data_IF_196989468620
#
_entry.id   IF_196989468620
#
_cell.length_a   1.000
_cell.length_b   1.000
_cell.length_c   1.000
_cell.angle_alpha   90.00
_cell.angle_beta   90.00
_cell.angle_gamma   90.00
#
_symmetry.space_group_name_H-M   'P 1'
#
loop_
_entity.id
_entity.type
_entity.pdbx_description
1 polymer ?
#
# COMPACT_ATOMS: atom_id res chain seq x y z
N UNK A 1 10.05 14.22 -14.38
CA UNK A 1 9.49 13.51 -16.09
C UNK A 1 8.11 14.16 -16.91
N UNK A 2 7.00 13.63 -16.68
CA UNK A 2 5.92 14.14 -17.12
C UNK A 2 5.40 15.60 -16.46
N UNK A 3 5.53 15.77 -15.09
CA UNK A 3 5.42 17.49 -15.40
C UNK A 3 6.37 18.91 -15.55
N UNK A 4 7.65 18.14 -16.12
CA UNK A 4 8.53 19.44 -16.33
C UNK A 4 8.25 18.89 -17.92
N UNK A 5 7.60 18.37 -19.06
CA UNK A 5 7.06 18.76 -20.02
C UNK A 5 6.09 19.63 -20.03
N UNK A 6 5.38 19.95 -19.22
CA UNK A 6 4.04 21.17 -19.59
C UNK A 6 2.60 19.68 -19.95
N UNK A 7 2.64 18.77 -20.38
CA UNK A 7 1.58 17.70 -21.18
C UNK A 7 0.72 16.99 -19.91
N UNK A 8 0.99 16.87 -19.30
CA UNK A 8 0.42 16.41 -18.08
C UNK A 8 -0.63 16.76 -17.55
N UNK A 9 -1.96 15.98 -17.88
CA UNK A 9 -3.40 16.21 -17.65
C UNK A 9 -3.55 16.21 -16.32
N UNK A 10 -4.55 17.35 -15.85
CA UNK A 10 -4.64 17.16 -14.09
C UNK A 10 -5.19 16.34 -13.80
N UNK A 11 -5.64 15.06 -14.53
CA UNK A 11 -6.06 13.95 -14.12
C UNK A 11 -4.92 12.89 -13.72
N UNK A 12 -3.55 13.25 -14.81
CA UNK A 12 -1.96 12.18 -14.54
C UNK A 12 -1.17 13.45 -13.35
N UNK A 13 -1.63 14.36 -12.95
CA UNK A 13 -0.51 15.15 -12.22
C UNK A 13 -1.62 14.73 -10.45
N UNK A 14 -3.06 14.39 -10.30
CA UNK A 14 -3.22 14.08 -9.23
C UNK A 14 -3.12 12.70 -9.06
N UNK A 15 -3.11 11.85 -10.19
CA UNK A 15 -2.59 10.60 -9.55
C UNK A 15 -1.25 9.90 -9.75
N UNK A 16 -0.35 11.02 -9.97
CA UNK A 16 1.16 10.88 -9.57
C UNK A 16 1.14 12.07 -8.50
N UNK A 17 0.51 12.94 -7.57
CA UNK A 17 0.64 13.15 -6.27
C UNK A 17 0.16 12.03 -5.40
N UNK A 18 -1.01 11.07 -5.90
CA UNK A 18 -1.24 10.18 -5.04
C UNK A 18 -0.47 9.11 -4.81
N UNK A 19 0.77 8.18 -5.71
CA UNK A 19 0.90 7.57 -6.31
C UNK A 19 2.44 7.36 -5.63
N UNK A 20 2.57 8.66 -6.18
CA UNK A 20 4.39 8.48 -5.32
C UNK A 20 4.45 8.44 -3.81
N UNK A 21 3.83 8.86 -2.64
CA UNK A 21 3.67 8.27 -1.37
C UNK A 21 3.28 6.59 -1.35
N UNK A 22 2.24 6.63 -2.04
CA UNK A 22 2.33 4.93 -1.85
C UNK A 22 3.35 3.89 -2.29
N UNK A 23 4.16 4.72 -3.61
CA UNK A 23 4.73 3.79 -3.77
C UNK A 23 6.16 3.67 -2.74
N UNK A 24 6.24 4.77 -2.23
CA UNK A 24 7.63 4.91 -1.78
C UNK A 24 7.25 4.15 0.16
N UNK A 25 6.14 4.88 0.65
CA UNK A 25 5.98 3.90 1.56
C UNK A 25 5.68 2.60 1.88
N UNK A 26 4.89 1.76 0.24
CA UNK A 26 5.26 0.16 0.14
C UNK A 26 6.44 -0.50 -0.15
N UNK A 27 6.92 0.29 -0.67
CA UNK A 27 8.19 -0.53 -1.41
C UNK A 27 9.29 -0.23 -0.03
N UNK A 28 9.13 0.72 0.25
CA UNK A 28 10.20 1.13 1.62
C UNK A 28 9.71 -0.32 2.53
N UNK A 29 8.41 -0.58 3.40
CA UNK A 29 8.05 -1.55 4.21
C UNK A 29 8.31 -2.96 3.84
N UNK A 30 8.24 -3.01 2.64
CA UNK A 30 8.73 -4.48 2.00
C UNK A 30 9.99 -4.52 2.12
N UNK A 31 11.02 -3.92 1.54
CA UNK A 31 12.43 -3.82 1.61
C UNK A 31 13.51 -4.67 2.28
N UNK A 32 12.86 -4.57 3.84
CA UNK A 32 13.72 -4.85 4.96
C UNK A 32 13.41 -6.40 5.08
N UNK A 33 12.07 -6.72 5.09
CA UNK A 33 11.34 -8.29 5.32
C UNK A 33 12.09 -9.13 4.01
N UNK A 34 11.92 -8.60 2.91
CA UNK A 34 12.25 -9.30 1.87
C UNK A 34 13.90 -9.36 1.66
N UNK A 35 15.01 -8.26 1.92
CA UNK A 35 16.50 -8.72 2.21
C UNK A 35 16.99 -9.45 3.29
N UNK A 36 16.10 -9.73 4.29
CA UNK A 36 16.05 -10.33 5.55
C UNK A 36 16.01 -11.99 5.22
N UNK A 37 14.90 -12.31 4.02
CA UNK A 37 14.68 -13.87 3.40
C UNK A 37 15.60 -14.12 2.79
N UNK A 38 16.04 -13.31 2.08
CA UNK A 38 17.10 -13.35 0.89
C UNK A 38 18.41 -13.89 1.50
N UNK A 39 18.76 -12.91 2.63
CA UNK A 39 20.19 -13.07 3.97
C UNK A 39 19.88 -14.28 3.95
N UNK A 40 18.52 -14.92 4.56
CA UNK A 40 18.63 -16.62 5.18
C UNK A 40 18.82 -17.45 4.26
N UNK A 41 18.65 -17.03 2.69
CA UNK A 41 18.72 -18.17 1.81
C UNK A 41 20.46 -18.59 1.79
N UNK A 42 21.02 -17.66 2.23
CA UNK A 42 22.74 -17.79 2.28
C UNK A 42 23.22 -19.13 3.58
N UNK A 43 22.19 -19.07 4.42
CA UNK A 43 22.62 -19.84 5.36
C UNK A 43 23.35 -18.51 6.63
N UNK A 44 24.07 -18.91 7.31
CA UNK A 44 25.36 -18.64 7.90
C UNK A 44 26.29 -17.38 7.01
N UNK A 45 26.40 -18.15 5.85
CA UNK A 45 27.20 -16.66 4.85
C UNK A 45 26.46 -15.47 4.99
N UNK A 46 25.46 -15.60 5.10
CA UNK A 46 24.28 -14.39 4.46
C UNK A 46 24.57 -13.27 5.72
N UNK A 47 25.05 -14.12 6.41
CA UNK A 47 25.61 -12.95 8.15
C UNK A 47 26.79 -12.70 8.31
N UNK A 48 27.88 -12.98 7.19
CA UNK A 48 29.38 -12.66 7.14
C UNK A 48 29.37 -11.12 6.65
N UNK A 49 29.84 -10.60 6.82
CA UNK A 49 29.97 -9.10 6.57
C UNK A 49 30.91 -8.87 5.43
N UNK A 50 32.02 -9.60 5.18
CA UNK A 50 32.64 -9.48 4.08
C UNK A 50 31.58 -10.37 2.81
N UNK A 51 30.70 -10.82 2.69
CA UNK A 51 29.97 -11.21 1.46
C UNK A 51 29.30 -9.89 0.98
N UNK A 52 29.05 -8.72 2.12
CA UNK A 52 28.56 -7.61 1.63
C UNK A 52 26.74 -7.98 1.58
N UNK A 53 26.21 -9.20 2.05
CA UNK A 53 24.88 -9.23 1.99
C UNK A 53 24.26 -8.45 3.40
N UNK A 54 24.69 -8.84 4.41
CA UNK A 54 24.37 -7.87 5.60
C UNK A 54 24.19 -6.12 5.69
N UNK A 55 25.43 -5.37 4.89
CA UNK A 55 25.61 -4.45 4.04
C UNK A 55 24.01 -4.03 3.81
N UNK A 56 23.61 -4.86 2.64
CA UNK A 56 22.23 -4.60 1.93
C UNK A 56 21.05 -4.48 2.84
N UNK A 57 21.17 -5.12 3.79
CA UNK A 57 20.20 -5.47 4.63
C UNK A 57 19.91 -4.22 5.55
N UNK A 58 21.22 -3.26 6.27
CA UNK A 58 21.70 -2.33 6.70
C UNK A 58 21.07 -1.21 5.66
N UNK A 59 21.74 -1.09 4.81
CA UNK A 59 21.35 0.12 3.70
C UNK A 59 19.53 -0.13 3.48
N UNK A 60 19.23 -0.96 3.65
CA UNK A 60 17.74 -1.22 2.78
C UNK A 60 16.80 -0.61 4.00
N UNK A 61 16.98 -0.59 5.22
CA UNK A 61 16.16 0.11 6.24
C UNK A 61 16.39 1.40 6.50
N UNK A 62 16.88 2.02 5.66
CA UNK A 62 16.73 3.73 5.53
C UNK A 62 15.79 4.04 4.93
N UNK A 63 15.36 2.48 3.90
CA UNK A 63 14.53 3.17 2.79
C UNK A 63 12.65 3.73 3.65
N UNK A 64 12.51 2.89 4.54
CA UNK A 64 11.05 3.15 5.66
C UNK A 64 11.07 4.62 6.48
N UNK A 65 12.48 5.10 6.94
CA UNK A 65 12.68 5.91 7.71
C UNK A 65 12.83 7.45 6.49
N UNK A 66 13.76 7.49 6.10
CA UNK A 66 14.01 9.22 5.40
C UNK A 66 13.05 9.36 4.70
N UNK A 67 13.24 10.45 4.11
CA UNK A 67 11.92 11.35 2.93
C UNK A 67 10.39 10.87 3.50
N UNK A 68 9.59 10.42 4.85
CA UNK A 68 8.70 10.32 5.24
C UNK A 68 8.68 8.90 6.05
N UNK A 69 8.38 8.57 6.81
CA UNK A 69 7.97 7.29 7.61
C UNK A 69 6.85 6.66 6.76
N UNK A 70 6.23 5.19 6.85
CA UNK A 70 5.47 4.70 6.44
C UNK A 70 4.40 5.44 6.78
N UNK A 71 4.12 5.79 8.11
CA UNK A 71 2.89 6.38 8.67
C UNK A 71 2.55 7.54 8.33
N UNK A 72 4.10 8.37 8.14
CA UNK A 72 3.39 9.93 7.63
C UNK A 72 3.18 9.63 5.95
N UNK A 73 3.51 9.10 5.33
CA UNK A 73 3.03 9.03 3.93
C UNK A 73 1.99 8.29 4.05
N UNK A 74 1.13 7.76 4.78
CA UNK A 74 0.08 7.19 4.70
C UNK A 74 -1.04 8.13 5.21
N UNK A 75 -0.65 9.16 6.23
CA UNK A 75 -1.35 10.16 6.64
C UNK A 75 -1.33 11.06 4.78
N UNK A 76 0.19 11.07 4.56
CA UNK A 76 0.00 12.39 2.89
C UNK A 76 -0.98 11.50 2.17
N UNK A 77 -0.97 10.35 2.11
CA UNK A 77 -2.03 9.73 1.19
C UNK A 77 -3.59 10.31 1.58
N UNK A 78 -3.98 10.42 2.42
CA UNK A 78 -5.31 11.03 3.32
C UNK A 78 -5.27 12.25 2.87
N UNK A 79 -4.26 13.09 2.97
CA UNK A 79 -4.36 14.63 2.64
C UNK A 79 -4.48 14.68 0.98
N UNK A 80 -3.81 14.05 0.28
CA UNK A 80 -4.27 13.75 -1.43
C UNK A 80 -6.14 13.60 -0.94
N UNK A 81 -6.52 13.00 -1.00
CA UNK A 81 -7.85 12.05 -0.67
C UNK A 81 -8.93 13.95 0.10
N UNK A 82 -8.31 13.93 0.50
CA UNK A 82 -8.92 15.44 1.16
C UNK A 82 -9.01 16.64 0.45
N UNK A 83 -8.69 16.77 -0.65
CA UNK A 83 -8.57 17.83 -2.06
C UNK A 83 -9.93 17.92 -2.23
N UNK A 84 -10.40 18.63 -3.41
CA UNK A 84 -11.70 19.30 -3.96
C UNK A 84 -11.72 18.26 -5.36
N UNK A 85 -10.89 17.39 -5.37
CA UNK A 85 -10.95 15.99 -6.68
C UNK A 85 -11.52 14.59 -6.30
N UNK A 86 -12.44 14.05 -7.06
CA UNK A 86 -12.20 12.55 -6.92
C UNK A 86 -11.47 12.18 -7.09
N UNK A 87 -10.59 12.19 -6.09
CA UNK A 87 -8.50 11.13 -6.03
C UNK A 87 -9.26 10.16 -6.38
N UNK A 88 -10.24 9.51 -5.69
CA UNK A 88 -10.73 7.52 -5.69
C UNK A 88 -11.43 7.09 -6.62
N UNK A 89 -11.86 8.02 -7.46
CA UNK A 89 -12.65 7.80 -8.83
C UNK A 89 -11.36 8.05 -9.73
N UNK A 90 -11.19 9.16 -10.00
CA UNK A 90 -9.87 8.89 -10.66
C UNK A 90 -8.54 8.01 -10.85
N UNK A 91 -8.90 7.52 -9.39
CA UNK A 91 -7.93 6.40 -9.53
C UNK A 91 -8.75 4.87 -9.91
N UNK A 92 -9.75 4.91 -9.53
CA UNK A 92 -10.91 3.51 -9.89
C UNK A 92 -10.83 3.57 -11.55
N UNK A 93 -11.02 4.83 -12.42
CA UNK A 93 -10.85 5.06 -13.49
C UNK A 93 -9.26 4.47 -14.10
N UNK A 94 -8.74 5.12 -13.98
CA UNK A 94 -7.38 4.85 -14.43
C UNK A 94 -6.88 3.28 -14.33
N UNK A 95 -7.25 2.68 -12.77
CA UNK A 95 -6.88 0.99 -12.52
C UNK A 95 -7.75 0.21 -13.77
N UNK A 96 -9.00 0.51 -13.94
CA UNK A 96 -9.86 -0.05 -14.97
C UNK A 96 -9.48 0.40 -16.07
N UNK A 97 -8.73 1.23 -16.88
CA UNK A 97 -8.21 1.16 -17.93
C UNK A 97 -6.81 0.88 -18.03
N UNK A 98 -6.27 0.30 -17.13
CA UNK A 98 -4.82 -0.68 -17.19
C UNK A 98 -5.26 -2.51 -17.91
N UNK A 99 -7.02 -2.82 -17.07
CA UNK A 99 -7.06 -4.63 -17.13
C UNK A 99 -7.52 -4.14 -18.69
N UNK A 100 -6.95 -5.26 -19.08
CA UNK A 100 -7.99 -5.76 -20.68
C UNK A 100 -9.47 -5.46 -20.60
N UNK A 101 -10.07 -5.39 -21.58
CA UNK A 101 -11.34 -5.60 -22.23
C UNK A 101 -12.11 -6.71 -22.75
N UNK A 102 -10.94 -7.59 -23.30
CA UNK A 102 -11.40 -8.83 -23.64
C UNK A 102 -10.15 -9.79 -22.75
N UNK A 103 -10.90 -10.92 -22.12
CA UNK A 103 -10.48 -11.84 -21.36
C UNK A 103 -8.80 -12.40 -21.95
N UNK A 104 -8.24 -12.49 -21.29
CA UNK A 104 -6.72 -12.78 -21.63
C UNK A 104 -6.91 -14.02 -20.91
N UNK A 105 -6.48 -15.26 -21.70
CA UNK A 105 -6.24 -16.50 -20.94
C UNK A 105 -5.77 -16.60 -19.74
N UNK A 106 -6.23 -16.82 -18.29
CA UNK A 106 -5.94 -17.20 -17.13
C UNK A 106 -5.85 -15.59 -16.53
N UNK A 107 -6.48 -14.69 -16.54
CA UNK A 107 -6.43 -13.70 -15.98
C UNK A 107 -7.77 -13.35 -15.87
N UNK A 108 -8.49 -14.11 -15.65
CA UNK A 108 -10.42 -13.69 -15.67
C UNK A 108 -10.25 -13.16 -13.88
N UNK A 109 -10.23 -14.44 -13.62
CA UNK A 109 -10.02 -14.55 -11.80
C UNK A 109 -9.14 -13.30 -10.93
N UNK A 110 -7.42 -12.96 -11.32
CA UNK A 110 -7.18 -11.53 -11.21
C UNK A 110 -7.85 -10.59 -11.59
N UNK A 111 -8.99 -10.29 -12.62
CA UNK A 111 -8.65 -9.21 -13.11
C UNK A 111 -10.37 -8.88 -11.92
N UNK A 112 -11.20 -9.96 -11.47
CA UNK A 112 -12.49 -10.04 -10.78
C UNK A 112 -11.89 -9.61 -9.35
N UNK A 113 -10.83 -10.30 -9.06
CA UNK A 113 -10.46 -9.81 -7.26
C UNK A 113 -9.93 -8.54 -7.45
N UNK A 114 -8.99 -8.15 -8.33
CA UNK A 114 -8.61 -6.67 -8.56
C UNK A 114 -9.95 -5.99 -8.35
N UNK A 115 -10.83 -5.74 -9.18
CA UNK A 115 -12.63 -5.17 -9.45
C UNK A 115 -13.33 -5.22 -7.96
N UNK A 116 -13.00 -6.50 -7.42
CA UNK A 116 -13.83 -6.22 -6.14
C UNK A 116 -12.63 -5.49 -5.17
N UNK A 117 -11.71 -5.56 -4.92
CA UNK A 117 -11.02 -4.82 -4.26
C UNK A 117 -10.91 -3.71 -4.10
N UNK A 118 -11.31 -3.06 -5.55
CA UNK A 118 -11.75 -1.57 -5.92
C UNK A 118 -13.10 -1.35 -5.24
N UNK A 119 -13.82 -2.17 -5.37
CA UNK A 119 -15.54 -1.83 -4.73
C UNK A 119 -15.48 -1.98 -2.94
N UNK A 120 -14.47 -2.42 -2.65
CA UNK A 120 -14.54 -3.18 -1.17
C UNK A 120 -13.51 -1.88 -0.78
N UNK A 121 -12.62 -0.84 -0.99
CA UNK A 121 -12.05 0.43 -0.50
C UNK A 121 -12.94 0.98 -1.30
N UNK A 122 -13.33 1.06 -2.17
CA UNK A 122 -14.25 2.37 -2.71
C UNK A 122 -15.81 2.65 -1.87
N UNK A 123 -15.81 1.42 -0.96
CA UNK A 123 -17.31 1.06 0.38
C UNK A 123 -16.76 2.20 0.97
N UNK A 124 -15.36 1.49 1.54
CA UNK A 124 -15.08 1.87 3.11
C UNK A 124 -14.94 3.80 3.01
N UNK A 125 -14.12 3.61 1.84
CA UNK A 125 -13.83 5.20 1.83
C UNK A 125 -14.82 5.92 1.64
N UNK A 126 -15.89 5.96 0.59
CA UNK A 126 -17.10 6.21 0.73
C UNK A 126 -17.83 6.38 2.26
N UNK A 127 -18.12 5.28 2.57
CA UNK A 127 -18.62 5.44 4.22
C UNK A 127 -18.31 6.14 5.24
N UNK A 128 -16.71 6.24 5.08
CA UNK A 128 -15.76 7.37 6.05
C UNK A 128 -16.06 8.21 5.51
N UNK A 129 -16.38 9.22 4.51
CA UNK A 129 -16.66 10.30 3.94
C UNK A 129 -17.72 11.24 4.29
N UNK A 130 -18.84 10.03 4.25
CA UNK A 130 -20.27 10.36 4.91
C UNK A 130 -20.55 10.34 6.57
N UNK A 131 -19.80 9.76 7.52
CA UNK A 131 -19.96 9.55 8.62
C UNK A 131 -19.79 10.96 9.47
N UNK A 132 -20.35 11.48 9.95
CA UNK A 132 -20.48 12.16 11.29
C UNK A 132 -19.06 12.17 11.82
N UNK A 133 -18.76 13.83 12.02
CA UNK A 133 -17.32 14.31 12.11
C UNK A 133 -16.74 13.40 13.66
N UNK A 134 -16.49 12.51 14.25
CA UNK A 134 -15.34 12.18 15.28
C UNK A 134 -15.98 10.80 15.46
N UNK A 135 -17.02 10.35 14.53
CA UNK A 135 -17.57 9.15 14.66
C UNK A 135 -16.36 7.93 13.67
N UNK A 136 -15.42 8.14 13.07
CA UNK A 136 -14.57 7.10 12.67
C UNK A 136 -13.32 7.33 12.42
N UNK A 137 -12.34 7.40 12.81
CA UNK A 137 -10.59 7.65 12.71
C UNK A 137 -9.84 6.80 11.46
N UNK A 138 -10.19 7.50 10.46
CA UNK A 138 -9.73 7.27 9.18
C UNK A 138 -7.60 7.01 9.05
N UNK A 139 -7.57 8.17 9.82
CA UNK A 139 -6.13 7.89 10.26
C UNK A 139 -5.81 6.90 11.21
N UNK A 140 -6.67 5.99 11.63
CA UNK A 140 -5.84 4.79 12.16
C UNK A 140 -5.60 3.81 11.51
N UNK A 141 -6.43 3.94 10.27
CA UNK A 141 -6.06 2.91 8.95
C UNK A 141 -5.38 3.27 7.88
N UNK A 142 -5.06 4.49 7.93
CA UNK A 142 -4.57 5.74 6.76
C UNK A 142 -2.86 4.25 6.36
N UNK A 143 -2.45 3.34 7.19
CA UNK A 143 -1.33 2.49 6.65
C UNK A 143 -2.40 1.38 5.28
N UNK A 144 -3.16 1.23 5.87
CA UNK A 144 -4.40 0.09 5.32
C UNK A 144 -4.58 0.59 3.94
N UNK A 145 -5.45 1.57 4.12
CA UNK A 145 -5.63 2.23 2.91
C UNK A 145 -4.40 2.60 2.18
N UNK A 146 -3.48 3.37 2.32
CA UNK A 146 -2.15 3.06 1.31
C UNK A 146 -1.67 1.91 1.27
N UNK A 147 -1.71 0.84 1.68
CA UNK A 147 -1.46 -0.88 0.95
C UNK A 147 -2.52 -1.05 0.55
N UNK A 148 -4.21 -0.74 0.46
CA UNK A 148 -4.74 -1.49 -0.53
C UNK A 148 -4.66 -0.54 -1.69
N UNK A 149 -4.64 0.82 -1.81
CA UNK A 149 -4.15 1.59 -3.41
C UNK A 149 -3.15 0.88 -3.75
N UNK A 150 -2.11 0.42 -3.03
CA UNK A 150 -0.37 0.15 -3.52
C UNK A 150 -0.36 -1.36 -4.55
N UNK A 151 -1.26 -2.00 -3.49
CA UNK A 151 -1.73 -3.41 -3.95
C UNK A 151 -2.62 -3.83 -5.18
N UNK A 152 -3.55 -2.95 -5.30
CA UNK A 152 -4.45 -3.02 -6.25
C UNK A 152 -4.01 -2.25 -7.99
N UNK A 153 -2.89 -1.50 -7.34
CA UNK A 153 -2.06 -0.18 -8.55
C UNK A 153 -0.91 -1.36 -8.68
N UNK A 154 -0.19 -2.15 -8.51
CA UNK A 154 0.54 -3.25 -8.80
C UNK A 154 -0.07 -4.63 -9.27
N UNK A 155 -1.48 -4.95 -8.81
CA UNK A 155 -2.27 -5.86 -9.57
C UNK A 155 -2.37 -5.80 -10.94
N UNK A 156 -3.20 -4.16 -10.67
CA UNK A 156 -3.32 -3.74 -12.40
C UNK A 156 -2.49 -3.70 -13.03
N UNK A 157 -1.31 -3.88 -12.87
CA UNK A 157 -0.09 -3.42 -13.95
C UNK A 157 0.53 -4.74 -13.82
N UNK A 158 0.62 -6.04 -12.98
CA UNK A 158 0.99 -7.15 -13.66
C UNK A 158 0.08 -7.77 -14.60
N UNK A 159 -1.01 -7.50 -14.44
CA UNK A 159 -2.43 -7.80 -15.09
C UNK A 159 -2.21 -7.65 -16.13
N UNK A 160 -1.62 -5.93 -16.22
CA UNK A 160 -2.07 -5.39 -17.66
C UNK A 160 -0.54 -6.21 -18.88
N UNK A 161 0.45 -6.25 -18.30
CA UNK A 161 1.72 -7.03 -18.16
C UNK A 161 1.63 -8.30 -18.92
N UNK A 162 1.05 -9.15 -18.19
CA UNK A 162 0.94 -10.49 -18.45
C UNK A 162 -0.77 -10.74 -19.50
N UNK A 163 -1.09 -9.40 -20.17
CA UNK A 163 -1.82 -9.11 -21.08
C UNK A 163 -1.52 -8.50 -22.08
N UNK A 164 -0.10 -8.44 -22.42
CA UNK A 164 1.11 -8.01 -23.29
C UNK A 164 0.74 -9.41 -24.54
N UNK A 165 0.89 -9.28 -25.83
CA UNK A 165 1.47 -10.39 -26.82
C UNK A 165 2.33 -11.12 -26.67
N UNK A 166 3.65 -10.48 -26.03
CA UNK A 166 4.76 -11.14 -25.86
C UNK A 166 4.56 -12.10 -24.36
N UNK A 167 3.60 -12.09 -23.43
CA UNK A 167 3.70 -12.20 -21.86
C UNK A 167 3.74 -13.87 -21.71
N UNK A 168 4.58 -14.22 -21.08
CA UNK A 168 5.30 -15.30 -20.72
C UNK A 168 4.05 -16.09 -19.68
N UNK A 169 3.95 -17.64 -19.52
CA UNK A 169 3.52 -18.50 -18.47
C UNK A 169 3.78 -18.00 -16.85
N UNK A 170 4.95 -17.32 -16.83
CA UNK A 170 5.62 -16.60 -16.01
C UNK A 170 4.66 -15.16 -15.39
N UNK A 171 4.84 -14.53 -16.56
CA UNK A 171 3.84 -13.53 -16.11
C UNK A 171 2.25 -13.49 -15.77
N UNK A 172 1.76 -14.43 -16.21
CA UNK A 172 0.50 -15.06 -15.64
C UNK A 172 0.09 -15.04 -14.38
N UNK A 173 1.10 -16.27 -14.08
CA UNK A 173 1.46 -16.90 -12.53
C UNK A 173 1.48 -15.67 -11.81
N UNK A 174 2.44 -14.74 -12.08
CA UNK A 174 3.00 -13.41 -11.08
C UNK A 174 1.43 -12.67 -11.19
N UNK A 175 0.39 -12.40 -11.93
CA UNK A 175 -0.05 -11.85 -11.74
C UNK A 175 -1.29 -12.76 -11.07
N UNK A 176 -1.32 -13.56 -11.10
CA UNK A 176 -2.31 -14.70 -10.10
C UNK A 176 -2.27 -14.45 -8.52
N UNK A 177 -1.00 -15.05 -8.59
CA UNK A 177 -0.38 -15.28 -7.17
C UNK A 177 -0.89 -13.96 -6.69
N UNK A 178 -0.01 -12.66 -6.85
CA UNK A 178 0.01 -11.51 -6.32
C UNK A 178 -1.75 -11.13 -6.03
N UNK A 179 -2.75 -11.32 -7.11
CA UNK A 179 -3.74 -11.00 -7.07
C UNK A 179 -5.26 -12.01 -6.10
N UNK A 180 -4.55 -12.97 -6.12
CA UNK A 180 -5.63 -14.05 -5.59
C UNK A 180 -4.86 -14.79 -4.67
N UNK A 181 -3.61 -15.12 -4.24
CA UNK A 181 -2.92 -15.50 -3.01
C UNK A 181 -3.00 -14.86 -1.80
N UNK A 182 -3.22 -13.66 -2.18
CA UNK A 182 -3.48 -12.43 -0.95
C UNK A 182 -4.08 -11.77 -0.99
N UNK A 183 -4.49 -11.16 0.46
CA UNK A 183 -5.55 -9.96 0.11
C UNK A 183 -4.87 -8.59 -0.81
N UNK A 184 -5.83 -8.02 -1.46
CA UNK A 184 -5.49 -6.84 -1.75
C UNK A 184 -6.08 -5.67 -1.28
N UNK A 185 -7.05 -5.87 -0.47
CA UNK A 185 -7.27 -5.07 0.66
C UNK A 185 -7.40 -5.64 2.05
N UNK A 186 -6.88 -5.68 2.90
CA UNK A 186 -6.35 -5.68 3.99
C UNK A 186 -7.20 -4.52 4.90
N UNK A 187 -8.50 -4.27 5.44
CA UNK A 187 -9.22 -3.00 6.32
C UNK A 187 -11.01 -3.71 6.42
N UNK A 188 -11.03 -3.35 7.36
CA UNK A 188 -12.57 -3.71 8.11
C UNK A 188 -13.17 -2.78 8.53
N UNK A 189 -14.48 -2.53 8.21
CA UNK A 189 -14.83 -1.01 8.93
C UNK A 189 -14.92 -0.97 10.12
N UNK A 190 -15.20 -1.94 10.78
CA UNK A 190 -14.73 -1.83 12.87
C UNK A 190 -13.46 -1.19 12.93
N UNK A 191 -11.99 -1.44 12.23
CA UNK A 191 -11.20 -0.73 12.47
C UNK A 191 -10.80 0.81 12.78
N UNK A 192 -12.30 1.50 12.09
CA UNK A 192 -11.90 2.74 11.98
C UNK A 192 -12.77 3.27 13.41
N UNK A 193 -13.32 2.56 14.16
CA UNK A 193 -14.30 2.94 15.47
C UNK A 193 -13.38 3.30 16.36
N UNK A 194 -14.11 4.49 16.91
CA UNK A 194 -13.47 5.00 18.01
C UNK A 194 -13.39 4.24 19.32
N UNK A 195 -13.75 3.23 19.65
CA UNK A 195 -13.83 1.84 20.66
C UNK A 195 -12.75 0.85 20.18
N UNK A 196 -12.43 1.11 18.83
CA UNK A 196 -11.08 0.45 18.51
C UNK A 196 -9.79 1.18 19.14
N UNK A 197 -9.86 2.30 18.90
CA UNK A 197 -8.26 3.09 19.23
C UNK A 197 -8.68 3.37 20.71
N UNK A 198 -9.08 2.92 21.11
CA UNK A 198 -9.30 3.10 22.92
C UNK A 198 -8.81 1.67 23.29
N UNK A 199 -9.33 1.00 22.76
CA UNK A 199 -8.93 -0.56 23.19
C UNK A 199 -7.04 -1.02 22.50
N UNK A 200 -6.91 -0.53 21.41
CA UNK A 200 -5.46 -0.28 21.32
C UNK A 200 -4.44 0.78 21.89
N UNK A 201 -4.91 1.64 22.94
CA UNK A 201 -4.14 2.98 23.94
C UNK A 201 -4.12 1.40 24.92
N UNK A 202 -5.74 0.74 25.20
CA UNK A 202 -5.85 0.03 26.80
C UNK A 202 -4.30 -1.34 26.25
N UNK A 203 -4.10 -1.97 25.48
CA UNK A 203 -3.34 -3.09 24.88
C UNK A 203 -2.05 -2.15 24.96
N UNK A 204 -1.79 -1.16 24.59
CA UNK A 204 -0.04 -0.55 24.69
C UNK A 204 0.30 -0.05 25.35
N UNK A 205 -0.79 0.54 26.86
CA UNK A 205 -0.28 1.15 27.64
C UNK A 205 -0.62 0.32 29.09
N UNK A 206 -1.03 -0.83 28.55
CA UNK A 206 -1.39 -1.64 29.80
C UNK A 206 0.09 -1.76 30.60
N UNK A 207 -0.53 -1.82 32.44
CA UNK A 207 0.25 -1.86 33.42
C UNK A 207 1.39 -0.33 33.03
N UNK A 208 1.29 0.55 32.09
CA UNK A 208 1.96 1.97 32.07
C UNK A 208 1.66 2.52 33.17
N UNK A 209 2.45 2.77 34.45
CA UNK A 209 1.47 4.07 35.90
C UNK A 209 2.68 5.12 35.25
N UNK A 210 1.96 6.34 35.35
CA UNK A 210 2.41 7.96 35.32
C UNK A 210 3.14 7.48 36.79
N UNK A 211 2.82 6.93 37.61
CA UNK A 211 3.56 7.49 39.39
C UNK A 211 4.87 6.78 39.12
N UNK A 212 5.32 5.84 38.58
CA UNK A 212 6.78 6.08 38.00
C UNK A 212 7.67 7.15 37.76
N UNK A 213 8.12 7.82 38.33
CA UNK A 213 9.24 8.75 38.52
C UNK A 213 10.34 8.45 38.00
N UNK A 214 10.66 7.69 36.54
CA UNK A 214 12.03 7.33 36.05
C UNK A 214 11.86 8.28 35.03
N UNK A 215 12.92 9.52 35.35
CA UNK A 215 13.43 10.93 34.76
C UNK A 215 14.75 10.23 33.80
N UNK A 216 14.28 8.89 32.57
CA UNK A 216 15.46 8.80 31.66
C UNK A 216 14.88 8.40 30.48
N UNK A 217 13.85 9.21 30.08
CA UNK A 217 13.71 9.37 28.74
C UNK A 217 14.05 10.78 28.32
#
# INVERSE_FOLDING_TARGET
>A
MFQESGEASDAEAVMLRLITPVVKLYTGKMCVPLISEAMECFGGQGYIEDTGIPAALRDAQVTPIWEGTTNVLSLDVLRVFAGKQNVYGLFEKRVSSLLPSKGAHGLDEPIASVRKAIADLGSILLRTAKAPNDSLHVDACARQIAFGIARIWAGALLIRHASDHDATKGDVAVAHRWCCEQPLVDLKMDWLSAGRVQLDRDIVFQNFSESSGNSKL
#
